data_IF_624315209557
#
_entry.id   IF_624315209557
#
_cell.length_a   1.000
_cell.length_b   1.000
_cell.length_c   1.000
_cell.angle_alpha   90.00
_cell.angle_beta   90.00
_cell.angle_gamma   90.00
#
_symmetry.space_group_name_H-M   'P 1'
#
loop_
_entity.id
_entity.type
_entity.pdbx_description
1 polymer ?
#
# COMPACT_ATOMS: atom_id res chain seq x y z
N UNK A 1 -33.00 -9.42 -30.88
CA UNK A 1 -32.14 -9.79 -30.63
C UNK A 1 -31.25 -9.56 -29.42
N UNK A 2 -31.55 -10.12 -28.30
CA UNK A 2 -31.28 -9.47 -27.07
C UNK A 2 -30.02 -9.20 -26.31
N UNK A 3 -29.39 -8.01 -26.74
CA UNK A 3 -27.69 -7.39 -26.23
C UNK A 3 -28.29 -7.78 -24.73
N UNK A 4 -28.36 -8.61 -24.31
CA UNK A 4 -27.86 -8.54 -22.62
C UNK A 4 -26.23 -8.66 -22.54
N UNK A 5 -26.34 -7.01 -22.14
CA UNK A 5 -24.80 -6.77 -21.68
C UNK A 5 -24.30 -7.60 -20.30
N UNK A 6 -23.69 -8.83 -20.42
CA UNK A 6 -23.32 -9.70 -19.40
C UNK A 6 -22.61 -9.07 -18.47
N UNK A 7 -23.66 -8.89 -17.17
CA UNK A 7 -22.63 -8.56 -16.19
C UNK A 7 -21.60 -9.65 -15.63
N UNK A 8 -20.51 -9.70 -16.56
CA UNK A 8 -19.31 -10.19 -15.79
C UNK A 8 -18.68 -9.94 -14.49
N UNK A 9 -19.13 -10.40 -13.49
CA UNK A 9 -19.01 -9.72 -12.16
C UNK A 9 -16.87 -10.97 -11.88
N UNK A 10 -16.37 -10.16 -12.87
CA UNK A 10 -14.48 -10.07 -12.56
C UNK A 10 -14.50 -10.09 -10.87
N UNK A 11 -13.90 -10.92 -10.48
CA UNK A 11 -13.43 -11.07 -9.37
C UNK A 11 -12.88 -9.48 -8.71
N UNK A 12 -12.72 -9.39 -7.41
CA UNK A 12 -12.48 -8.07 -7.56
C UNK A 12 -12.12 -8.10 -5.81
N UNK A 13 -10.99 -7.97 -5.32
CA UNK A 13 -11.11 -7.88 -3.42
C UNK A 13 -9.98 -6.53 -3.29
N UNK A 14 -10.62 -5.78 -2.10
CA UNK A 14 -9.36 -4.78 -1.23
C UNK A 14 -8.89 -5.97 -0.34
N UNK A 15 -7.92 -5.97 -0.29
CA UNK A 15 -6.99 -6.47 0.92
C UNK A 15 -6.50 -5.62 1.46
N UNK A 16 -6.90 -5.74 3.03
CA UNK A 16 -6.01 -4.59 3.85
C UNK A 16 -5.44 -5.48 5.12
N UNK A 17 -4.26 -5.10 5.26
CA UNK A 17 -4.02 -6.66 6.43
C UNK A 17 -4.07 -5.58 8.04
N UNK A 18 -5.18 -5.98 8.56
CA UNK A 18 -4.74 -5.44 10.26
C UNK A 18 -4.57 -6.38 11.19
N UNK A 19 -4.00 -5.93 12.41
CA UNK A 19 -3.70 -7.05 13.29
C UNK A 19 -4.88 -7.77 13.71
N UNK A 20 -4.63 -9.30 14.21
CA UNK A 20 -5.64 -10.31 14.20
C UNK A 20 -6.62 -9.70 15.59
N UNK A 21 -7.76 -9.96 15.84
CA UNK A 21 -8.48 -9.66 17.04
C UNK A 21 -8.30 -10.63 17.68
N UNK A 22 -6.62 -11.13 18.38
CA UNK A 22 -6.34 -12.48 19.13
C UNK A 22 -6.81 -12.33 20.48
N UNK A 23 -7.79 -13.78 20.96
CA UNK A 23 -8.49 -13.99 21.62
C UNK A 23 -9.99 -13.40 21.70
N UNK A 24 -10.24 -12.62 20.51
CA UNK A 24 -11.76 -12.48 20.44
C UNK A 24 -12.57 -14.03 20.15
N UNK A 25 -14.07 -14.31 20.50
CA UNK A 25 -15.02 -14.76 20.02
C UNK A 25 -16.30 -14.51 19.85
N UNK A 26 -16.09 -13.06 19.81
CA UNK A 26 -17.43 -12.31 19.21
C UNK A 26 -17.50 -12.23 18.29
N UNK A 27 -18.43 -13.03 17.98
CA UNK A 27 -19.63 -12.91 15.96
C UNK A 27 -18.78 -11.88 15.41
N UNK A 28 -19.46 -10.62 16.32
CA UNK A 28 -19.82 -9.38 15.31
C UNK A 28 -18.60 -8.60 15.34
N UNK A 29 -17.25 -8.89 16.47
CA UNK A 29 -16.09 -8.21 16.26
C UNK A 29 -15.51 -9.17 14.99
N UNK A 30 -15.28 -10.78 15.43
CA UNK A 30 -14.76 -11.20 14.09
C UNK A 30 -15.46 -10.69 12.55
N UNK A 31 -16.57 -10.78 12.54
CA UNK A 31 -17.02 -10.44 10.91
C UNK A 31 -16.64 -9.04 10.86
N UNK A 32 -16.85 -7.87 11.47
CA UNK A 32 -16.48 -6.54 11.23
C UNK A 32 -14.79 -6.63 10.51
N UNK A 33 -14.14 -7.38 11.81
CA UNK A 33 -12.67 -7.57 11.35
C UNK A 33 -12.87 -8.17 9.86
N UNK A 34 -13.28 -9.46 9.51
CA UNK A 34 -13.23 -9.86 8.20
C UNK A 34 -13.92 -8.76 7.18
N UNK A 35 -14.49 -7.97 7.03
CA UNK A 35 -15.27 -7.17 6.36
C UNK A 35 -14.23 -5.88 6.14
N UNK A 36 -13.70 -5.41 7.38
CA UNK A 36 -12.98 -4.51 6.99
C UNK A 36 -11.34 -4.76 6.32
N UNK A 37 -10.85 -5.82 6.53
CA UNK A 37 -9.67 -6.72 5.96
C UNK A 37 -10.38 -6.84 4.50
N UNK A 38 -11.07 -7.03 4.05
CA UNK A 38 -11.38 -7.16 2.68
C UNK A 38 -12.24 -6.13 2.08
N UNK A 39 -11.75 -5.17 2.82
CA UNK A 39 -12.02 -3.31 2.32
C UNK A 39 -14.03 -3.12 2.12
N UNK A 40 -14.57 -4.21 2.46
CA UNK A 40 -16.08 -4.02 2.13
C UNK A 40 -16.45 -2.50 3.23
N UNK A 41 -16.38 -2.80 4.18
CA UNK A 41 -16.80 -1.42 5.41
C UNK A 41 -15.78 -0.23 4.38
N UNK A 42 -16.60 0.77 4.10
CA UNK A 42 -15.73 2.46 4.05
C UNK A 42 -15.67 3.29 5.71
N UNK A 43 -14.63 2.88 6.27
CA UNK A 43 -14.76 4.10 7.85
C UNK A 43 -14.68 4.97 7.16
N UNK A 44 -15.55 5.91 7.37
CA UNK A 44 -15.92 7.17 7.42
C UNK A 44 -14.86 7.71 8.67
N UNK A 45 -13.40 8.70 8.99
CA UNK A 45 -13.46 9.36 10.02
C UNK A 45 -14.18 9.63 10.95
N UNK A 46 -13.65 9.19 12.23
CA UNK A 46 -13.99 9.98 13.29
C UNK A 46 -15.64 9.62 14.07
N UNK A 47 -16.42 9.13 13.70
CA UNK A 47 -17.50 8.52 14.51
C UNK A 47 -17.59 7.50 15.12
N UNK A 48 -17.43 7.35 16.25
CA UNK A 48 -17.54 6.60 17.52
C UNK A 48 -18.84 6.44 18.25
N UNK A 49 -20.11 5.89 17.09
CA UNK A 49 -21.10 5.96 17.93
C UNK A 49 -21.66 4.21 17.69
N UNK A 50 -22.44 4.14 18.82
CA UNK A 50 -23.05 2.83 19.15
C UNK A 50 -23.75 2.12 17.97
N UNK A 51 -24.85 2.73 17.75
CA UNK A 51 -25.42 2.55 16.62
C UNK A 51 -25.23 2.08 14.94
N UNK A 52 -24.14 2.55 14.80
CA UNK A 52 -23.36 2.57 13.21
C UNK A 52 -21.98 1.81 13.49
N UNK A 53 -22.15 0.89 14.88
CA UNK A 53 -21.00 -0.28 14.80
C UNK A 53 -21.35 -1.36 13.82
N UNK A 54 -22.92 -1.76 13.20
CA UNK A 54 -23.23 -2.60 12.35
C UNK A 54 -23.77 -2.12 10.67
N UNK A 55 -22.33 -1.80 10.01
CA UNK A 55 -22.65 -1.31 9.17
C UNK A 55 -23.79 -2.75 7.42
N UNK A 56 -24.53 -2.17 6.91
CA UNK A 56 -25.19 -2.48 5.72
C UNK A 56 -25.02 -4.56 5.31
N UNK A 57 -23.48 -4.51 5.00
CA UNK A 57 -23.07 -5.85 5.29
C UNK A 57 -23.32 -6.82 6.39
N UNK A 58 -22.71 -6.01 7.53
CA UNK A 58 -22.32 -6.79 8.90
C UNK A 58 -24.21 -6.96 8.93
N UNK A 59 -25.19 -6.74 8.70
CA UNK A 59 -26.33 -6.91 8.91
C UNK A 59 -27.04 -8.14 8.09
N UNK A 60 -26.77 -8.10 7.28
CA UNK A 60 -26.71 -8.37 6.21
C UNK A 60 -26.26 -9.66 6.31
N UNK A 61 -24.98 -10.33 6.73
CA UNK A 61 -24.12 -11.32 7.41
C UNK A 61 -24.87 -11.95 8.32
N UNK A 62 -25.21 -10.94 9.53
CA UNK A 62 -25.43 -11.95 10.61
C UNK A 62 -27.07 -12.21 10.78
N UNK A 63 -27.66 -11.30 10.09
CA UNK A 63 -29.51 -11.58 10.18
C UNK A 63 -30.01 -12.73 8.81
N UNK A 64 -28.87 -12.92 8.19
CA UNK A 64 -28.97 -13.71 6.65
C UNK A 64 -28.22 -15.17 6.63
N UNK A 65 -27.40 -14.14 5.67
CA UNK A 65 -26.06 -15.51 5.22
C UNK A 65 -25.47 -16.46 6.24
N UNK A 66 -25.36 -15.96 7.59
CA UNK A 66 -24.78 -16.72 8.67
C UNK A 66 -25.67 -17.65 9.27
N UNK A 67 -26.94 -16.77 9.77
CA UNK A 67 -28.04 -17.71 10.15
C UNK A 67 -28.31 -19.52 9.20
N UNK A 68 -28.40 -18.71 7.83
CA UNK A 68 -28.80 -20.04 7.20
C UNK A 68 -27.62 -20.44 6.27
N UNK A 69 -26.59 -20.44 6.16
CA UNK A 69 -25.56 -20.50 4.80
C UNK A 69 -26.23 -20.27 3.61
N UNK A 70 -27.38 -21.66 3.64
CA UNK A 70 -27.57 -22.41 2.20
C UNK A 70 -28.78 -22.46 1.96
N UNK A 71 -29.70 -21.57 2.52
CA UNK A 71 -30.91 -21.78 2.77
C UNK A 71 -31.77 -21.16 0.81
N UNK A 72 -30.17 -20.08 0.61
CA UNK A 72 -31.00 -19.51 -0.75
C UNK A 72 -31.59 -17.99 -0.41
N UNK A 73 -31.36 -17.04 -0.75
CA UNK A 73 -32.04 -16.02 -0.12
C UNK A 73 -32.11 -14.67 -1.51
N UNK A 74 -32.94 -14.26 -1.81
CA UNK A 74 -33.77 -13.69 -2.43
C UNK A 74 -33.34 -11.75 -2.26
N UNK A 75 -33.22 -10.81 -2.92
CA UNK A 75 -32.69 -9.54 -2.54
C UNK A 75 -33.76 -9.05 -0.98
N UNK A 76 -35.30 -9.33 -1.65
CA UNK A 76 -36.81 -9.33 -0.46
C UNK A 76 -36.61 -9.56 1.11
N UNK A 77 -35.83 -11.29 1.01
CA UNK A 77 -35.96 -11.55 1.68
C UNK A 77 -34.76 -11.14 2.74
N UNK A 78 -33.31 -10.88 1.90
CA UNK A 78 -31.93 -10.52 2.70
C UNK A 78 -32.29 -8.88 3.32
N UNK A 79 -33.15 -7.85 2.45
CA UNK A 79 -33.34 -6.62 3.06
C UNK A 79 -34.70 -6.77 4.30
N UNK A 80 -35.64 -7.60 4.31
CA UNK A 80 -36.76 -7.77 5.48
C UNK A 80 -35.60 -8.48 6.94
N UNK A 81 -34.67 -9.46 6.87
CA UNK A 81 -33.91 -9.57 7.38
C UNK A 81 -32.57 -8.54 8.10
N UNK A 82 -32.32 -7.51 7.13
CA UNK A 82 -31.05 -7.11 7.51
C UNK A 82 -31.75 -5.35 7.93
N UNK A 83 -32.67 -5.04 7.42
CA UNK A 83 -33.68 -3.91 7.94
C UNK A 83 -33.15 -2.44 6.51
N UNK A 84 -33.04 -3.54 5.65
CA UNK A 84 -32.30 -2.67 4.54
C UNK A 84 -33.23 -2.62 3.27
N UNK A 85 -33.14 -1.15 2.83
CA UNK A 85 -33.92 -1.21 1.49
C UNK A 85 -34.00 -2.22 -0.05
N UNK A 86 -34.58 -2.42 -0.95
CA UNK A 86 -34.16 -3.30 -1.61
C UNK A 86 -32.80 -3.08 -2.82
N UNK A 87 -32.38 -1.10 -2.97
CA UNK A 87 -31.38 -0.72 -3.90
C UNK A 87 -30.57 -1.20 -2.86
N UNK A 88 -30.51 -0.36 -1.78
CA UNK A 88 -29.68 -0.80 -0.47
C UNK A 88 -28.92 -2.05 -0.33
N UNK A 89 -29.71 -3.07 -0.47
CA UNK A 89 -29.49 -4.89 -0.21
C UNK A 89 -28.88 -5.11 -1.84
N UNK A 90 -29.56 -5.00 -2.68
CA UNK A 90 -28.64 -4.92 -3.74
C UNK A 90 -26.65 -4.47 -4.06
N UNK A 91 -26.93 -3.06 -3.79
CA UNK A 91 -26.03 -2.80 -3.77
C UNK A 91 -24.52 -3.47 -2.99
N UNK A 92 -24.85 -4.07 -2.07
CA UNK A 92 -24.10 -4.99 -1.42
C UNK A 92 -24.28 -6.29 -1.72
N UNK A 93 -24.90 -6.54 -2.44
CA UNK A 93 -25.03 -8.28 -2.31
C UNK A 93 -23.89 -8.13 -3.86
N UNK A 94 -23.87 -7.08 -4.70
CA UNK A 94 -22.63 -6.86 -5.83
C UNK A 94 -21.41 -6.66 -5.42
N UNK A 95 -20.88 -6.32 -4.02
CA UNK A 95 -20.07 -6.39 -3.67
C UNK A 95 -19.27 -7.91 -3.05
N UNK A 96 -20.37 -8.33 -2.02
CA UNK A 96 -20.60 -9.83 -1.80
C UNK A 96 -19.94 -10.94 -2.79
N UNK A 97 -20.73 -10.39 -3.86
CA UNK A 97 -20.35 -11.32 -5.20
C UNK A 97 -19.45 -11.01 -5.67
N UNK A 98 -18.84 -9.50 -6.44
CA UNK A 98 -17.57 -9.56 -6.55
C UNK A 98 -16.34 -10.33 -5.60
N UNK A 99 -16.36 -9.89 -4.29
CA UNK A 99 -15.56 -10.29 -3.74
C UNK A 99 -15.36 -12.13 -3.70
N UNK A 100 -16.21 -12.35 -4.24
CA UNK A 100 -16.10 -13.90 -3.87
C UNK A 100 -16.69 -14.81 -2.84
N UNK A 101 -17.40 -14.09 -1.73
CA UNK A 101 -18.15 -14.64 -0.67
C UNK A 101 -19.22 -15.06 -0.95
N UNK A 102 -19.99 -14.28 -1.78
CA UNK A 102 -21.20 -14.76 -2.21
C UNK A 102 -21.65 -15.43 -3.59
N UNK A 103 -22.28 -16.82 -3.79
CA UNK A 103 -22.83 -17.22 -5.09
C UNK A 103 -24.15 -16.69 -5.22
N UNK A 104 -24.47 -16.60 -6.79
CA UNK A 104 -25.79 -16.26 -7.43
C UNK A 104 -26.20 -17.60 -7.93
N UNK A 105 -27.66 -17.68 -8.05
CA UNK A 105 -28.02 -19.07 -8.89
C UNK A 105 -28.99 -17.81 -9.20
N UNK A 106 -29.46 -18.19 -10.86
CA UNK A 106 -30.87 -17.40 -11.55
C UNK A 106 -31.82 -18.85 -11.57
N UNK A 107 -32.80 -18.55 -11.04
CA UNK A 107 -33.62 -18.91 -10.66
C UNK A 107 -35.13 -18.62 -11.58
N UNK A 108 -35.54 -18.26 -12.74
CA UNK A 108 -36.14 -17.54 -13.49
C UNK A 108 -35.90 -15.99 -13.44
N UNK A 109 -36.32 -15.32 -13.01
CA UNK A 109 -36.15 -13.90 -12.97
C UNK A 109 -35.52 -13.55 -11.24
N UNK A 110 -34.93 -14.37 -10.77
CA UNK A 110 -35.02 -14.56 -9.16
C UNK A 110 -33.28 -14.59 -9.29
N UNK A 111 -32.68 -13.45 -8.55
CA UNK A 111 -31.67 -13.52 -7.88
C UNK A 111 -31.03 -14.59 -6.70
N UNK A 112 -30.85 -15.82 -6.57
CA UNK A 112 -30.88 -16.45 -5.20
C UNK A 112 -29.30 -16.48 -4.61
N UNK A 113 -28.93 -16.26 -4.00
CA UNK A 113 -27.79 -15.74 -2.85
C UNK A 113 -27.66 -16.74 -2.11
N UNK A 114 -26.69 -17.09 -1.85
CA UNK A 114 -25.70 -18.10 -0.98
C UNK A 114 -24.77 -17.46 -0.53
N UNK A 115 -24.00 -18.08 0.93
CA UNK A 115 -22.78 -17.94 1.00
C UNK A 115 -22.36 -19.03 0.70
N UNK A 116 -20.88 -18.76 -0.25
CA UNK A 116 -20.41 -19.53 -0.95
C UNK A 116 -19.41 -20.38 -0.06
N UNK A 117 -19.80 -21.67 -0.33
CA UNK A 117 -19.77 -23.21 0.36
C UNK A 117 -19.96 -23.39 1.64
N UNK A 118 -21.51 -22.59 2.10
CA UNK A 118 -21.76 -22.43 3.02
C UNK A 118 -21.36 -22.79 4.65
N UNK A 119 -20.20 -21.66 5.14
CA UNK A 119 -19.75 -21.24 5.94
C UNK A 119 -18.64 -19.54 5.89
N UNK A 120 -18.40 -19.33 6.52
CA UNK A 120 -17.32 -18.54 6.10
C UNK A 120 -16.02 -18.86 5.89
N UNK A 121 -15.64 -19.44 6.55
CA UNK A 121 -14.26 -20.17 6.21
C UNK A 121 -14.36 -21.21 5.15
N UNK A 122 -15.02 -21.62 4.39
CA UNK A 122 -15.00 -22.13 3.35
C UNK A 122 -15.34 -20.82 2.17
N UNK A 123 -16.09 -19.95 2.54
CA UNK A 123 -16.15 -18.93 1.58
C UNK A 123 -14.60 -17.90 1.41
N UNK A 124 -14.16 -17.78 2.48
CA UNK A 124 -12.63 -16.84 2.18
C UNK A 124 -11.58 -18.11 2.35
N UNK A 125 -12.00 -19.19 2.56
CA UNK A 125 -10.71 -20.46 1.65
C UNK A 125 -10.79 -20.14 -0.05
N UNK A 126 -11.87 -20.47 -0.33
CA UNK A 126 -11.86 -19.79 -2.17
C UNK A 126 -12.27 -18.86 -2.57
N UNK A 127 -12.00 -17.82 -1.45
CA UNK A 127 -11.91 -16.36 -1.91
C UNK A 127 -10.74 -16.03 -1.89
N UNK A 128 -9.53 -16.48 -0.93
CA UNK A 128 -8.24 -16.98 -0.74
C UNK A 128 -7.39 -17.38 -1.62
N UNK A 129 -7.85 -18.28 -2.74
CA UNK A 129 -7.26 -19.14 -3.89
C UNK A 129 -7.57 -18.47 -5.13
N UNK A 130 -8.61 -17.91 -5.14
CA UNK A 130 -8.97 -17.34 -6.37
C UNK A 130 -7.45 -16.14 -6.13
N UNK A 131 -8.03 -14.93 -4.95
CA UNK A 131 -7.34 -13.76 -4.68
C UNK A 131 -5.91 -14.07 -5.37
N UNK A 132 -5.01 -15.14 -4.94
CA UNK A 132 -4.07 -15.83 -4.60
C UNK A 132 -3.74 -15.63 -5.97
N UNK A 133 -4.30 -16.49 -7.02
CA UNK A 133 -4.04 -16.93 -8.30
C UNK A 133 -4.06 -15.55 -9.14
N UNK A 134 -5.51 -14.83 -9.04
CA UNK A 134 -5.53 -13.35 -9.63
C UNK A 134 -4.31 -12.48 -9.46
N UNK A 135 -4.09 -12.76 -8.34
CA UNK A 135 -2.85 -11.68 -7.76
C UNK A 135 -1.35 -11.96 -8.77
N UNK A 136 -1.10 -13.36 -8.25
CA UNK A 136 -0.29 -14.32 -9.06
C UNK A 136 0.42 -13.77 -10.54
N UNK A 137 -1.18 -13.57 -11.46
CA UNK A 137 -1.22 -12.93 -12.87
C UNK A 137 -0.70 -11.58 -12.67
N UNK A 138 -1.58 -10.70 -12.00
CA UNK A 138 -1.49 -9.39 -11.94
C UNK A 138 0.35 -8.78 -11.76
N UNK A 139 0.46 -9.79 -10.76
CA UNK A 139 1.98 -9.33 -10.08
C UNK A 139 3.25 -9.94 -11.48
N UNK A 140 3.06 -10.95 -12.22
CA UNK A 140 3.87 -11.38 -13.00
C UNK A 140 3.53 -10.12 -14.32
N UNK A 141 2.86 -9.34 -14.91
CA UNK A 141 2.77 -8.24 -15.53
C UNK A 141 3.31 -7.21 -15.16
N UNK A 142 3.22 -6.75 -13.43
CA UNK A 142 4.19 -6.15 -13.00
C UNK A 142 5.54 -6.10 -12.77
N UNK A 143 5.89 -7.43 -12.62
CA UNK A 143 7.74 -7.86 -12.59
C UNK A 143 8.75 -7.67 -13.91
N UNK A 144 7.54 -7.82 -15.17
CA UNK A 144 7.56 -7.59 -16.55
C UNK A 144 7.98 -5.58 -16.83
N UNK A 145 7.46 -5.12 -15.69
CA UNK A 145 7.79 -3.44 -16.34
C UNK A 145 8.72 -3.12 -14.95
N UNK A 146 9.34 -3.58 -14.43
CA UNK A 146 10.71 -3.97 -13.32
C UNK A 146 11.79 -3.74 -14.08
N UNK A 147 12.84 -2.66 -14.55
CA UNK A 147 14.46 -2.86 -15.11
C UNK A 147 15.11 -3.42 -13.70
N UNK A 148 15.67 -4.65 -14.56
CA UNK A 148 16.81 -5.26 -13.27
C UNK A 148 18.14 -4.50 -12.77
N UNK A 149 18.25 -3.77 -12.15
CA UNK A 149 19.22 -3.31 -11.26
C UNK A 149 19.77 -3.73 -9.84
N UNK A 150 20.90 -4.19 -9.78
CA UNK A 150 21.62 -4.67 -8.30
C UNK A 150 22.02 -3.21 -7.58
N UNK A 151 22.25 -2.18 -8.51
CA UNK A 151 22.68 -1.13 -7.78
C UNK A 151 21.66 -0.82 -6.71
N UNK A 152 20.74 -0.49 -7.33
CA UNK A 152 19.27 -0.07 -6.70
C UNK A 152 19.16 -0.59 -5.62
N UNK A 153 19.61 -1.98 -4.92
CA UNK A 153 19.51 -2.24 -3.48
C UNK A 153 21.06 -2.30 -2.58
N UNK A 154 21.75 -1.43 -3.16
CA UNK A 154 23.06 -1.45 -2.45
C UNK A 154 22.94 -0.98 -1.34
N UNK A 155 21.92 0.10 -1.40
CA UNK A 155 21.81 0.67 0.17
C UNK A 155 20.38 0.36 0.52
N UNK A 156 20.55 -0.84 2.10
CA UNK A 156 19.70 -1.32 2.43
C UNK A 156 18.53 -0.04 2.85
N UNK A 157 16.88 -0.30 3.00
CA UNK A 157 16.13 -0.03 3.27
C UNK A 157 15.56 0.70 4.33
N UNK A 158 14.97 1.73 4.54
CA UNK A 158 14.72 2.23 5.99
C UNK A 158 13.49 0.78 6.50
N UNK A 159 13.52 -0.18 7.22
CA UNK A 159 12.45 -0.30 8.38
C UNK A 159 11.30 0.49 8.66
N UNK A 160 10.62 0.36 7.99
CA UNK A 160 9.09 1.02 8.50
C UNK A 160 7.89 -0.09 8.31
N UNK A 161 7.24 0.11 9.57
CA UNK A 161 6.25 -0.27 9.45
C UNK A 161 5.31 0.13 8.68
N UNK A 162 5.16 -0.15 7.27
CA UNK A 162 3.89 0.56 6.48
C UNK A 162 3.08 -0.91 6.24
N UNK A 163 1.94 -0.49 7.03
CA UNK A 163 0.39 -1.39 6.85
C UNK A 163 0.53 -2.12 5.17
N UNK A 164 0.24 -2.89 5.14
CA UNK A 164 -0.38 -3.66 3.85
C UNK A 164 -1.65 -3.61 3.25
N UNK A 165 -2.04 -2.96 2.00
CA UNK A 165 -3.27 -2.79 1.23
C UNK A 165 -2.89 -2.76 -0.18
N UNK A 166 -3.71 -3.98 -0.67
CA UNK A 166 -3.70 -3.83 -1.85
C UNK A 166 -4.99 -4.08 -2.98
N UNK A 167 -5.27 -3.92 -3.69
CA UNK A 167 -6.42 -4.14 -4.37
C UNK A 167 -6.04 -5.26 -5.86
N UNK A 168 -7.12 -6.71 -5.94
CA UNK A 168 -6.99 -7.74 -6.48
C UNK A 168 -8.20 -7.78 -7.23
N UNK A 169 -7.89 -7.77 -8.24
CA UNK A 169 -8.55 -7.96 -10.05
C UNK A 169 -8.51 -8.52 -10.44
N UNK A 170 -9.33 -9.75 -11.33
CA UNK A 170 -9.32 -10.03 -12.29
C UNK A 170 -9.57 -9.00 -13.48
N UNK A 171 -8.31 -9.55 -14.48
CA UNK A 171 -8.48 -8.29 -16.23
C UNK A 171 -9.55 -8.42 -16.71
N UNK A 172 -10.18 -7.20 -16.59
CA UNK A 172 -11.34 -6.99 -17.47
C UNK A 172 -11.01 -6.39 -18.60
N UNK A 173 -12.41 -6.36 -19.31
CA UNK A 173 -12.46 -6.25 -20.70
C UNK A 173 -11.73 -4.54 -20.85
N UNK A 174 -10.55 -4.92 -21.91
CA UNK A 174 -9.54 -3.55 -22.45
C UNK A 174 -10.95 -2.55 -22.58
N UNK A 175 -10.73 -1.12 -22.21
CA UNK A 175 -11.66 0.07 -22.56
C UNK A 175 -11.17 0.65 -24.00
N UNK A 176 -11.43 1.70 -24.57
CA UNK A 176 -11.26 2.27 -26.04
C UNK A 176 -9.96 2.90 -25.19
N UNK A 177 -10.27 3.50 -24.27
CA UNK A 177 -8.70 4.63 -24.15
C UNK A 177 -8.44 3.81 -22.69
N UNK A 178 -6.85 3.56 -22.88
CA UNK A 178 -5.69 3.32 -21.46
C UNK A 178 -4.63 1.99 -22.48
N UNK A 179 -3.50 2.01 -22.20
CA UNK A 179 -2.77 1.10 -21.90
C UNK A 179 -3.11 -0.35 -21.35
N UNK A 180 -2.23 -1.98 -21.17
CA UNK A 180 -2.02 -2.48 -20.12
C UNK A 180 -1.87 -2.17 -19.06
N UNK A 181 -0.66 -0.99 -18.71
CA UNK A 181 -0.32 -0.56 -17.24
C UNK A 181 -1.46 0.23 -16.62
N UNK A 182 -2.06 0.94 -16.74
CA UNK A 182 -3.38 1.66 -17.01
C UNK A 182 -4.27 0.97 -16.42
N UNK A 183 -4.50 -0.60 -17.05
CA UNK A 183 -5.11 -1.41 -16.31
C UNK A 183 -4.85 -2.25 -14.84
N UNK A 184 -3.39 -2.48 -15.08
CA UNK A 184 -2.56 -3.29 -14.20
C UNK A 184 -3.02 -1.78 -12.86
N UNK A 185 -2.60 -0.93 -13.09
CA UNK A 185 -2.56 0.15 -11.90
C UNK A 185 -4.26 0.38 -11.05
N UNK A 186 -4.92 0.61 -12.26
CA UNK A 186 -6.46 0.16 -11.54
C UNK A 186 -6.95 -1.08 -10.56
N UNK A 187 -6.02 -2.10 -11.47
CA UNK A 187 -6.73 -3.45 -10.77
C UNK A 187 -6.01 -3.63 -9.12
N UNK A 188 -4.55 -3.08 -8.92
CA UNK A 188 -4.12 -2.84 -7.75
C UNK A 188 -4.62 -1.83 -6.89
N UNK A 189 -5.74 -1.07 -7.74
CA UNK A 189 -6.13 -0.12 -6.67
C UNK A 189 -5.61 1.17 -6.55
N UNK A 190 -4.22 1.54 -7.34
CA UNK A 190 -3.08 2.74 -6.74
C UNK A 190 -3.42 3.86 -7.58
N UNK A 191 -4.72 4.29 -8.77
CA UNK A 191 -5.13 5.31 -9.13
C UNK A 191 -6.28 6.18 -7.36
N UNK A 192 -6.79 5.15 -6.38
CA UNK A 192 -7.61 5.42 -5.78
C UNK A 192 -8.68 6.04 -6.10
N UNK A 193 -9.84 5.73 -5.23
CA UNK A 193 -11.52 6.34 -5.15
C UNK A 193 -11.96 7.29 -5.68
N UNK A 194 -11.16 8.18 -6.04
CA UNK A 194 -11.35 9.24 -6.70
C UNK A 194 -10.79 10.08 -7.82
N UNK A 195 -9.98 8.93 -8.77
CA UNK A 195 -9.03 9.54 -9.58
C UNK A 195 -10.50 9.83 -10.82
N UNK A 196 -9.92 10.58 -12.09
CA UNK A 196 -10.97 10.71 -12.63
C UNK A 196 -10.14 9.77 -13.91
N UNK A 197 -10.98 9.22 -15.10
CA UNK A 197 -10.65 8.34 -15.85
C UNK A 197 -9.39 7.96 -17.16
N UNK A 198 -9.17 9.50 -16.82
CA UNK A 198 -7.86 10.47 -17.72
C UNK A 198 -6.63 10.61 -17.12
N UNK A 199 -6.68 10.23 -15.73
CA UNK A 199 -5.79 10.35 -14.37
C UNK A 199 -4.81 9.38 -14.82
N UNK A 200 -3.33 9.73 -15.11
CA UNK A 200 -2.02 8.45 -15.59
C UNK A 200 -1.30 8.85 -14.55
N UNK A 201 -1.33 9.95 -13.33
CA UNK A 201 -0.19 9.87 -12.75
C UNK A 201 0.59 8.78 -11.79
N UNK A 202 -0.41 7.75 -11.39
CA UNK A 202 -0.06 6.43 -10.85
C UNK A 202 0.82 5.31 -11.71
N UNK A 203 0.12 5.59 -12.91
CA UNK A 203 0.68 4.77 -13.99
C UNK A 203 2.32 5.09 -14.43
N UNK A 204 2.31 7.09 -14.49
CA UNK A 204 3.39 7.54 -14.61
C UNK A 204 4.30 7.59 -14.20
N UNK A 205 4.16 7.64 -12.40
CA UNK A 205 5.06 7.18 -11.16
C UNK A 205 5.47 5.18 -11.29
N UNK A 206 4.45 5.08 -11.56
CA UNK A 206 5.27 3.45 -11.61
C UNK A 206 6.20 3.13 -12.45
N UNK A 207 6.16 3.87 -13.67
CA UNK A 207 6.91 3.32 -14.75
C UNK A 207 8.39 4.52 -14.60
N UNK A 208 8.20 5.64 -14.20
CA UNK A 208 9.27 6.10 -13.56
C UNK A 208 10.41 5.39 -12.95
N UNK A 209 9.67 5.07 -11.73
CA UNK A 209 10.21 4.31 -10.34
C UNK A 209 10.86 2.63 -10.83
N UNK A 210 9.74 2.40 -11.75
CA UNK A 210 10.18 0.69 -12.41
C UNK A 210 11.49 0.70 -13.29
N UNK A 211 11.88 1.62 -13.48
CA UNK A 211 13.03 2.01 -14.91
C UNK A 211 13.97 2.78 -14.22
N UNK A 212 13.76 3.22 -12.47
CA UNK A 212 15.34 4.06 -12.04
C UNK A 212 15.59 3.17 -11.52
N UNK A 213 17.52 2.81 -11.65
CA UNK A 213 18.35 2.58 -10.54
C UNK A 213 18.19 3.12 -9.20
N UNK A 214 17.85 4.65 -9.28
CA UNK A 214 18.21 5.20 -7.88
C UNK A 214 17.21 5.80 -7.32
N UNK A 215 16.98 5.55 -6.22
CA UNK A 215 15.76 6.23 -5.09
C UNK A 215 15.43 7.60 -5.83
N UNK A 216 14.36 8.20 -6.26
CA UNK A 216 13.83 9.20 -6.70
C UNK A 216 12.71 9.95 -5.13
N UNK A 217 13.35 11.39 -4.99
CA UNK A 217 12.64 12.28 -4.02
C UNK A 217 10.91 12.65 -4.26
N UNK A 218 10.25 12.79 -3.94
CA UNK A 218 9.14 13.06 -4.16
C UNK A 218 8.82 14.91 -4.88
N UNK A 219 9.65 15.15 -4.37
CA UNK A 219 9.90 16.96 -5.05
C UNK A 219 10.39 16.26 -6.29
N UNK A 220 11.42 15.81 -6.84
CA UNK A 220 11.78 15.21 -8.41
C UNK A 220 10.48 14.90 -9.42
N UNK A 221 9.87 13.55 -8.20
CA UNK A 221 8.96 12.92 -8.92
C UNK A 221 7.69 14.21 -9.44
N UNK A 222 7.31 15.11 -8.45
CA UNK A 222 6.42 16.39 -8.78
C UNK A 222 6.66 17.32 -9.96
N UNK A 223 8.10 17.19 -9.54
CA UNK A 223 8.57 18.54 -10.78
C UNK A 223 8.46 17.75 -12.71
N UNK A 224 8.96 16.43 -12.31
CA UNK A 224 9.04 15.78 -13.23
C UNK A 224 7.56 15.55 -14.26
N UNK A 225 6.31 15.55 -13.10
CA UNK A 225 5.36 15.14 -13.77
C UNK A 225 4.27 16.51 -13.49
N UNK A 226 4.64 17.71 -13.37
CA UNK A 226 4.03 18.82 -13.12
C UNK A 226 2.94 18.80 -11.95
N UNK A 227 3.40 18.39 -11.05
CA UNK A 227 2.06 17.66 -10.08
C UNK A 227 2.28 18.08 -8.92
N UNK A 228 1.27 18.66 -7.88
CA UNK A 228 1.44 18.70 -6.49
C UNK A 228 2.11 17.63 -5.88
N UNK A 229 2.97 17.85 -5.22
CA UNK A 229 3.74 17.00 -4.40
C UNK A 229 3.05 15.91 -3.12
N UNK A 230 1.93 16.64 -2.29
CA UNK A 230 1.05 15.88 -1.42
C UNK A 230 0.06 14.51 -2.67
N UNK A 231 -0.33 15.61 -4.01
CA UNK A 231 -1.01 14.10 -4.88
C UNK A 231 -0.25 13.03 -4.97
N UNK A 232 1.08 13.14 -5.63
CA UNK A 232 2.28 12.30 -6.07
C UNK A 232 2.43 11.35 -4.50
N UNK A 233 2.94 12.58 -3.34
CA UNK A 233 2.97 11.67 -2.07
C UNK A 233 1.63 10.45 -1.71
N UNK A 234 0.51 11.04 -2.39
CA UNK A 234 -0.67 10.12 -1.90
C UNK A 234 -0.61 8.85 -2.77
N UNK A 235 -0.06 8.86 -3.93
CA UNK A 235 -0.05 7.84 -5.32
C UNK A 235 1.55 6.75 -4.83
N UNK A 236 2.40 7.54 -4.50
CA UNK A 236 3.43 6.62 -3.99
C UNK A 236 3.27 5.80 -2.39
N UNK A 237 2.12 6.64 -1.17
CA UNK A 237 1.88 5.80 -0.27
C UNK A 237 1.24 4.57 -0.59
N UNK A 238 0.59 4.47 -1.32
CA UNK A 238 -0.82 3.63 -2.08
C UNK A 238 0.55 2.47 -2.91
N UNK A 239 1.27 2.40 -3.58
CA UNK A 239 2.30 1.86 -4.26
C UNK A 239 2.97 1.16 -3.25
N UNK A 240 3.42 1.89 -1.90
CA UNK A 240 3.92 1.21 -0.30
C UNK A 240 3.31 0.54 0.06
N UNK A 241 2.01 0.96 0.40
CA UNK A 241 1.29 -0.18 1.09
C UNK A 241 0.99 -1.59 -0.07
N UNK A 242 0.57 -1.26 -1.26
CA UNK A 242 1.13 -2.66 -2.06
C UNK A 242 2.44 -3.32 -1.71
N UNK A 243 3.01 -2.69 -1.20
CA UNK A 243 4.41 -3.32 -0.95
C UNK A 243 5.63 -3.24 -2.80
N UNK A 244 4.85 -2.58 -3.20
CA UNK A 244 5.64 -2.43 -4.59
C UNK A 244 7.42 -1.59 -4.63
N UNK A 245 6.90 -0.35 -4.19
CA UNK A 245 8.03 0.47 -3.68
C UNK A 245 8.21 0.52 -2.46
N UNK A 246 9.48 1.19 -1.96
CA UNK A 246 9.80 1.14 -0.58
C UNK A 246 10.85 3.08 -0.44
N UNK A 247 10.79 2.88 0.49
CA UNK A 247 11.58 4.66 1.08
C UNK A 247 13.19 3.70 1.09
N UNK A 248 13.71 4.40 0.59
CA UNK A 248 15.67 4.06 0.68
C UNK A 248 16.02 5.57 0.90
N UNK A 249 17.41 5.34 2.10
CA UNK A 249 18.15 6.60 2.67
C UNK A 249 18.90 6.83 0.89
N UNK A 250 19.52 7.93 0.99
CA UNK A 250 20.17 8.61 -0.72
C UNK A 250 21.51 8.97 0.21
N UNK A 251 22.05 7.94 0.15
CA UNK A 251 23.21 8.28 1.06
C UNK A 251 24.12 9.12 0.52
N UNK A 252 24.15 9.23 -1.05
CA UNK A 252 24.97 10.07 -2.11
C UNK A 252 24.39 11.88 -1.73
N UNK A 253 23.52 12.29 -0.86
CA UNK A 253 22.87 13.80 -0.89
C UNK A 253 23.52 14.20 0.76
N UNK A 254 23.76 12.67 1.45
CA UNK A 254 24.15 13.05 2.63
C UNK A 254 25.56 14.19 2.97
N UNK A 255 26.29 14.16 2.01
CA UNK A 255 27.62 15.03 1.69
C UNK A 255 27.28 16.28 1.03
N UNK A 256 25.78 16.43 0.26
CA UNK A 256 25.29 17.68 -0.56
C UNK A 256 24.73 18.33 0.90
N UNK A 257 23.69 18.12 1.45
CA UNK A 257 23.03 18.41 2.65
C UNK A 257 24.42 18.63 3.92
N UNK A 258 25.13 17.88 4.53
CA UNK A 258 26.08 18.03 5.23
C UNK A 258 27.10 19.35 4.64
N UNK A 259 27.70 19.33 3.22
CA UNK A 259 28.31 20.86 2.93
C UNK A 259 27.09 22.07 3.13
N UNK A 260 26.24 21.97 3.07
CA UNK A 260 24.79 23.02 2.59
C UNK A 260 24.82 23.42 4.39
N UNK A 261 24.50 22.22 5.91
CA UNK A 261 24.62 22.53 7.00
C UNK A 261 25.74 23.09 7.72
N UNK A 262 27.07 22.84 7.07
CA UNK A 262 27.80 23.29 7.66
C UNK A 262 28.49 24.56 7.63
N UNK A 263 28.11 25.13 6.04
CA UNK A 263 28.38 26.31 5.73
C UNK A 263 27.64 27.23 6.31
N UNK A 264 26.21 27.01 6.65
CA UNK A 264 25.65 28.02 7.10
C UNK A 264 25.61 27.85 8.74
N UNK A 265 25.95 27.29 9.50
CA UNK A 265 26.49 26.73 10.42
C UNK A 265 27.75 27.83 11.39
N UNK A 266 28.58 27.68 10.24
CA UNK A 266 29.73 28.27 10.23
C UNK A 266 29.80 29.58 10.12
N UNK A 267 28.67 30.00 8.87
CA UNK A 267 29.22 31.45 8.73
C UNK A 267 27.60 31.72 9.84
N UNK A 268 26.71 31.41 10.70
CA UNK A 268 25.43 31.76 11.60
C UNK A 268 26.51 31.44 12.96
N UNK A 269 26.78 30.49 13.39
CA UNK A 269 27.45 30.15 14.74
C UNK A 269 29.10 30.17 15.57
N UNK A 270 29.56 30.16 14.23
CA UNK A 270 31.19 30.10 14.48
C UNK A 270 31.93 28.27 14.44
N UNK A 271 33.23 28.31 14.91
CA UNK A 271 33.90 27.11 14.71
C UNK A 271 34.04 26.01 16.13
N UNK A 272 33.79 27.12 17.42
CA UNK A 272 33.60 26.42 18.45
C UNK A 272 31.86 25.75 18.70
N UNK A 273 30.99 26.70 17.95
CA UNK A 273 29.27 25.61 18.01
C UNK A 273 29.91 24.67 17.10
N UNK A 274 30.45 24.39 15.95
CA UNK A 274 30.19 23.15 15.17
C UNK A 274 31.18 21.99 15.87
N UNK A 275 32.10 22.67 16.68
CA UNK A 275 32.97 21.56 17.03
C UNK A 275 32.13 21.02 18.88
N UNK A 276 31.21 21.51 19.47
CA UNK A 276 30.51 21.18 20.43
C UNK A 276 29.09 20.67 19.83
N UNK A 277 28.24 21.42 19.61
CA UNK A 277 26.52 21.07 19.74
C UNK A 277 26.71 20.89 17.78
N UNK A 278 27.20 21.40 16.80
CA UNK A 278 27.54 20.44 15.49
C UNK A 278 27.91 19.59 15.16
N UNK A 279 28.63 19.18 15.84
CA UNK A 279 28.46 17.44 16.17
C UNK A 279 30.13 16.95 15.19
N UNK A 280 30.86 18.14 15.22
CA UNK A 280 32.10 17.82 14.53
C UNK A 280 33.28 17.60 15.38
N UNK A 281 32.95 17.63 16.85
CA UNK A 281 33.77 17.05 18.08
C UNK A 281 33.68 15.93 18.18
N UNK A 282 32.67 14.56 17.80
CA UNK A 282 32.01 13.37 17.62
C UNK A 282 32.73 12.75 16.65
N UNK A 283 33.55 13.43 15.72
CA UNK A 283 34.06 12.70 14.67
C UNK A 283 35.55 12.30 14.76
N UNK A 284 36.23 11.75 14.00
CA UNK A 284 38.10 11.77 14.36
C UNK A 284 38.29 13.15 14.45
N UNK A 285 39.48 12.63 14.62
CA UNK A 285 40.04 14.39 14.61
C UNK A 285 40.65 14.68 13.48
N UNK A 286 41.12 13.84 12.41
CA UNK A 286 41.32 14.06 10.95
C UNK A 286 40.33 14.62 10.33
N UNK A 287 39.17 14.52 10.42
CA UNK A 287 38.45 14.35 9.55
C UNK A 287 37.30 15.34 10.23
N UNK A 288 37.20 15.64 11.28
CA UNK A 288 36.95 17.18 11.89
C UNK A 288 37.67 18.60 11.33
N UNK A 289 39.20 18.34 11.50
CA UNK A 289 39.91 19.03 11.29
C UNK A 289 39.98 19.48 9.86
N UNK A 290 39.36 18.61 8.99
CA UNK A 290 39.28 18.44 7.12
C UNK A 290 38.26 19.60 7.28
N UNK A 291 37.35 18.99 7.65
CA UNK A 291 36.22 19.69 7.46
C UNK A 291 35.94 21.37 8.22
N UNK A 292 36.56 21.77 9.28
CA UNK A 292 36.77 23.05 9.89
C UNK A 292 37.65 23.67 8.88
N UNK A 293 39.01 23.48 8.81
CA UNK A 293 39.48 24.22 8.00
C UNK A 293 38.95 24.12 6.32
N UNK A 294 38.68 23.28 5.55
CA UNK A 294 37.81 24.13 4.69
C UNK A 294 37.23 24.55 4.63
N UNK A 295 35.71 24.57 5.70
CA UNK A 295 34.70 25.37 5.63
C UNK A 295 35.09 26.83 6.83
N UNK A 296 36.82 27.42 7.08
CA UNK A 296 37.12 28.45 7.45
C UNK A 296 37.63 28.75 6.22
N UNK A 297 38.19 28.32 5.29
CA UNK A 297 38.77 28.60 4.11
C UNK A 297 37.80 29.17 2.95
N UNK A 298 36.80 28.53 3.02
CA UNK A 298 35.60 28.51 1.95
C UNK A 298 35.82 27.81 0.83
N UNK A 299 37.14 26.77 1.48
CA UNK A 299 37.16 25.50 0.10
C UNK A 299 36.46 24.30 -0.41
N UNK A 300 35.31 24.26 0.75
CA UNK A 300 34.99 22.96 0.47
C UNK A 300 33.51 23.04 -0.79
N UNK A 301 33.19 21.99 -1.24
CA UNK A 301 32.44 21.37 -1.90
C UNK A 301 31.71 20.45 -1.93
N UNK A 302 30.26 19.50 -2.15
CA UNK A 302 29.91 18.60 -2.45
C UNK A 302 30.98 17.02 -2.10
N UNK A 303 31.90 17.42 -3.56
CA UNK A 303 32.74 16.57 -3.49
C UNK A 303 34.28 16.06 -2.38
N UNK A 304 34.35 17.41 -2.23
CA UNK A 304 35.28 17.47 -1.38
C UNK A 304 34.60 17.09 -0.33
N UNK A 305 33.74 17.11 0.77
CA UNK A 305 32.87 16.56 1.80
C UNK A 305 32.43 14.92 1.45
N UNK A 306 32.10 14.94 0.91
CA UNK A 306 31.82 12.97 0.39
C UNK A 306 33.32 12.39 0.73
N UNK A 307 34.00 12.89 0.18
CA UNK A 307 35.92 12.16 0.14
C UNK A 307 36.84 12.58 1.55
N UNK A 308 35.97 13.51 2.46
CA UNK A 308 36.37 13.84 3.47
C UNK A 308 35.55 12.56 4.68
N UNK A 309 34.43 12.48 4.55
CA UNK A 309 33.38 11.90 5.12
C UNK A 309 33.22 10.03 4.49
N UNK A 310 34.52 10.21 3.36
CA UNK A 310 34.38 8.51 2.85
C UNK A 310 34.79 7.68 4.20
N UNK A 311 35.78 7.47 5.12
CA UNK A 311 35.88 6.69 6.13
C UNK A 311 34.95 6.54 7.29
N UNK A 312 34.28 7.74 7.10
CA UNK A 312 32.85 7.52 8.69
C UNK A 312 31.85 6.59 8.41
N UNK A 313 31.33 6.05 9.37
CA UNK A 313 30.62 5.22 9.02
C UNK A 313 29.32 5.86 8.55
N UNK A 314 28.11 5.33 7.93
CA UNK A 314 27.15 5.98 8.02
C UNK A 314 25.82 6.57 8.75
N UNK A 315 26.02 6.00 9.74
CA UNK A 315 25.20 6.02 11.12
C UNK A 315 25.67 7.73 11.66
N UNK A 316 27.40 7.28 11.88
CA UNK A 316 27.57 8.80 12.59
C UNK A 316 27.49 9.96 11.58
N UNK A 317 27.56 9.46 9.87
CA UNK A 317 27.36 11.09 8.76
C UNK A 317 26.01 11.24 9.28
N UNK A 318 24.87 10.61 9.40
CA UNK A 318 23.70 10.37 10.40
C UNK A 318 23.51 11.24 11.10
N UNK A 319 24.17 11.34 12.07
CA UNK A 319 23.98 11.93 13.18
C UNK A 319 25.01 13.21 12.83
N UNK A 320 25.88 13.58 12.58
CA UNK A 320 26.41 15.01 11.76
C UNK A 320 25.51 15.26 11.20
N UNK A 321 24.56 15.08 10.58
CA UNK A 321 23.90 16.02 9.57
C UNK A 321 22.51 16.25 10.13
N UNK A 322 22.10 15.56 11.38
CA UNK A 322 21.35 15.85 12.19
C UNK A 322 21.65 16.96 13.14
N UNK A 323 22.82 16.70 13.62
CA UNK A 323 23.04 18.19 14.42
C UNK A 323 23.66 19.07 13.83
N UNK A 324 23.45 19.48 12.55
CA UNK A 324 24.00 20.45 11.40
C UNK A 324 22.60 21.18 11.42
N UNK A 325 21.54 20.67 11.57
CA UNK A 325 20.03 20.71 11.68
C UNK A 325 19.52 20.83 10.25
N UNK A 326 20.18 19.36 9.91
CA UNK A 326 19.71 18.84 8.41
C UNK A 326 18.80 17.64 9.07
N UNK A 327 18.51 16.17 8.06
CA UNK A 327 17.46 15.61 8.00
C UNK A 327 17.85 14.56 7.17
N UNK A 328 17.92 13.04 7.51
CA UNK A 328 17.95 12.02 6.22
C UNK A 328 17.48 11.99 5.12
N UNK A 329 18.13 12.20 4.00
CA UNK A 329 17.06 11.99 2.79
C UNK A 329 16.86 11.25 2.13
N UNK A 330 15.44 11.08 1.78
CA UNK A 330 14.50 9.80 1.41
C UNK A 330 13.94 9.93 -0.09
N UNK A 331 14.06 9.26 -1.10
CA UNK A 331 13.92 8.77 -1.71
C UNK A 331 12.86 7.18 -1.71
N UNK A 332 12.15 7.29 -3.40
CA UNK A 332 11.54 6.45 -3.87
C UNK A 332 12.17 5.38 -4.37
N UNK A 333 11.98 4.22 -4.33
CA UNK A 333 12.37 3.01 -5.28
C UNK A 333 11.94 1.72 -5.52
N UNK A 334 12.08 1.05 -6.50
CA UNK A 334 11.00 -0.27 -6.70
C UNK A 334 11.56 -1.51 -5.54
N UNK A 335 10.72 -1.77 -4.58
CA UNK A 335 11.05 -2.64 -3.28
C UNK A 335 11.71 -4.17 -3.76
N UNK A 336 12.53 -3.74 -4.71
CA UNK A 336 13.47 -5.30 -4.80
C UNK A 336 14.46 -5.23 -6.00
N UNK A 337 15.67 -5.42 -6.51
CA UNK A 337 16.67 -5.58 -7.67
C UNK A 337 15.83 -5.92 -8.75
N UNK A 338 14.61 -6.63 -8.89
CA UNK A 338 13.94 -7.30 -10.66
C UNK A 338 12.61 -7.51 -9.84
N UNK A 339 12.23 -7.86 -11.27
CA UNK A 339 10.75 -7.35 -11.33
C UNK A 339 10.30 -9.10 -10.28
N UNK A 340 10.95 -10.01 -10.31
CA UNK A 340 10.65 -11.17 -9.72
C UNK A 340 10.23 -11.08 -7.90
N UNK A 341 11.68 -10.08 -7.36
CA UNK A 341 11.89 -10.20 -5.92
C UNK A 341 10.98 -9.03 -5.90
N UNK A 342 10.08 -8.06 -6.58
CA UNK A 342 8.90 -7.07 -6.51
C UNK A 342 7.81 -8.16 -6.03
N UNK A 343 7.55 -9.14 -7.42
CA UNK A 343 6.36 -9.96 -6.93
C UNK A 343 6.46 -10.91 -5.91
N UNK A 344 7.72 -11.77 -5.66
CA UNK A 344 7.58 -12.12 -4.21
C UNK A 344 7.35 -11.57 -3.02
N UNK A 345 7.99 -10.04 -2.91
CA UNK A 345 7.53 -9.22 -1.54
C UNK A 345 6.14 -9.01 -1.77
N UNK A 346 5.20 -8.80 -2.81
CA UNK A 346 3.67 -8.74 -2.92
C UNK A 346 3.00 -9.75 -2.87
N UNK A 347 3.56 -10.91 -3.10
CA UNK A 347 2.88 -12.30 -2.94
C UNK A 347 3.12 -12.52 -1.27
N UNK A 348 4.13 -12.20 -0.91
CA UNK A 348 4.42 -13.04 0.65
C UNK A 348 3.14 -11.35 1.76
N UNK A 349 3.07 -10.61 1.38
CA UNK A 349 2.59 -9.73 2.09
C UNK A 349 0.67 -10.27 1.65
N UNK A 350 0.62 -10.62 0.43
CA UNK A 350 -0.47 -11.09 0.72
C UNK A 350 -0.93 -12.34 1.15
N UNK A 351 -0.30 -13.45 1.02
CA UNK A 351 -0.49 -14.77 1.37
C UNK A 351 -0.32 -14.64 3.28
N UNK A 352 0.28 -13.79 4.04
CA UNK A 352 -0.36 -12.96 5.40
C UNK A 352 -1.26 -12.75 5.44
N UNK A 353 -1.56 -11.62 4.99
CA UNK A 353 -3.15 -11.31 5.13
C UNK A 353 -3.86 -11.95 5.06
N UNK A 354 -3.77 -12.55 3.45
CA UNK A 354 -5.58 -14.28 3.76
C UNK A 354 -4.64 -15.42 4.56
N UNK A 355 -3.85 -15.41 4.98
CA UNK A 355 -3.96 -16.30 6.21
C UNK A 355 -4.44 -16.07 7.02
N UNK A 356 -4.32 -14.44 7.83
CA UNK A 356 -5.10 -14.13 8.97
C UNK A 356 -6.46 -14.37 8.53
N UNK A 357 -7.15 -13.72 7.42
CA UNK A 357 -8.16 -13.78 6.96
C UNK A 357 -8.81 -15.23 7.27
N UNK A 358 -8.44 -16.43 6.48
CA UNK A 358 -8.59 -17.72 6.74
C UNK A 358 -8.80 -18.23 8.27
N UNK A 359 -8.05 -17.44 9.20
CA UNK A 359 -7.82 -17.77 10.65
C UNK A 359 -8.72 -17.07 11.58
N UNK A 360 -9.49 -16.10 11.11
CA UNK A 360 -10.34 -15.51 11.88
C UNK A 360 -11.74 -16.22 10.93
N UNK A 361 -11.87 -16.02 9.89
CA UNK A 361 -12.96 -16.78 9.33
C UNK A 361 -13.59 -17.83 9.82
N UNK A 362 -12.55 -19.25 10.32
CA UNK A 362 -12.39 -19.98 10.98
C UNK A 362 -13.01 -19.90 12.81
N UNK A 363 -12.61 -19.01 13.25
CA UNK A 363 -13.45 -18.62 14.45
C UNK A 363 -14.27 -18.28 14.38
N UNK A 364 -14.62 -17.64 13.27
CA UNK A 364 -16.26 -17.11 13.60
C UNK A 364 -17.41 -18.02 13.51
N UNK A 365 -16.91 -19.30 12.49
CA UNK A 365 -17.74 -20.19 12.06
C UNK A 365 -17.95 -21.40 13.27
N UNK A 366 -16.57 -21.33 14.80
CA UNK A 366 -16.57 -21.87 15.78
C UNK A 366 -17.53 -20.82 17.10
N UNK A 367 -17.63 -20.01 16.32
CA UNK A 367 -18.28 -18.87 17.47
C UNK A 367 -20.02 -18.82 16.82
N UNK A 368 -20.18 -19.11 15.70
CA UNK A 368 -21.78 -18.70 15.03
C UNK A 368 -22.30 -19.71 15.42
#
# INVERSE_FOLDING_TARGET
MSHAIRALSVFALRLIEYPMPTGSRDTDILLTWILDSMGLIRRRGGQWGDDERQGALHRIMRGALLTDPLKGWDIRDLGDASGLSHTGTHHQMAKLKSCGLVSTEVDGKWHIHVLRGGSMSAAVGLVSVQARAVLELRVSELAGLVQPSEARMGVPAEEEDTGFAISIAEPGARGESGDSIDALVADFGLNGGRSRGDDRLARDLLCAIASSEHPMTILSLADRFSESRSRVQRAVERMRSAAIVERAPMIDRISQDVYAGLMRQHSGRGEGWLLSRGGLGRLDESVSKALLAGAKKGSLNTEKVQAILAPVPIEDRRILLNTLGGRMPFGIRVAGADGAQVAERVMRRADRALRRLRTVAQRLDEAA
#
